data_IF_839974763172
#
_entry.id   IF_839974763172
#
_cell.length_a   1.000
_cell.length_b   1.000
_cell.length_c   1.000
_cell.angle_alpha   90.00
_cell.angle_beta   90.00
_cell.angle_gamma   90.00
#
_symmetry.space_group_name_H-M   'P 1'
#
loop_
_entity.id
_entity.type
_entity.pdbx_description
1 polymer ?
#
# COMPACT_ATOMS: atom_id res chain seq x y z
N UNK A 1 1.28 21.49 -9.39
CA UNK A 1 -1.06 21.20 -9.03
C UNK A 1 -0.80 20.85 -7.17
N UNK A 2 -1.83 21.35 -6.49
CA UNK A 2 -1.73 20.51 -5.13
C UNK A 2 -1.94 18.89 -5.16
N UNK A 3 -2.13 18.33 -4.51
CA UNK A 3 -2.21 16.71 -4.30
C UNK A 3 -2.90 16.88 -2.92
N UNK A 4 -3.96 15.78 -3.66
CA UNK A 4 -5.19 15.42 -2.37
C UNK A 4 -5.53 13.83 -2.64
N UNK A 5 -4.88 13.06 -1.25
CA UNK A 5 -4.75 11.96 -1.07
C UNK A 5 -6.05 11.37 -0.45
N UNK A 6 -6.84 10.45 -0.81
CA UNK A 6 -7.43 9.82 -0.21
C UNK A 6 -7.67 8.56 0.03
N UNK A 7 -7.81 7.99 1.30
CA UNK A 7 -7.92 6.66 1.96
C UNK A 7 -9.57 5.94 2.69
N UNK A 8 -9.86 5.36 2.39
CA UNK A 8 -10.66 4.37 2.88
C UNK A 8 -10.92 3.52 2.39
N UNK A 9 -11.39 1.87 3.40
CA UNK A 9 -11.45 0.87 2.66
C UNK A 9 -12.18 0.22 1.55
N UNK A 10 -13.12 1.32 1.23
CA UNK A 10 -14.01 0.65 0.17
C UNK A 10 -13.86 1.89 -0.94
N UNK A 11 -12.35 2.29 -1.00
CA UNK A 11 -12.73 3.57 -2.05
C UNK A 11 -12.91 3.69 -3.40
N UNK A 12 -12.04 1.64 -3.79
CA UNK A 12 -12.30 1.31 -4.88
C UNK A 12 -13.53 1.24 -5.62
N UNK A 13 -14.40 1.31 -4.40
CA UNK A 13 -15.66 1.01 -4.94
C UNK A 13 -16.61 2.54 -5.19
N UNK A 14 -16.54 3.36 -4.08
CA UNK A 14 -17.38 4.43 -4.06
C UNK A 14 -16.89 5.95 -5.21
N UNK A 15 -15.06 5.98 -5.25
CA UNK A 15 -14.39 6.71 -5.81
C UNK A 15 -14.82 6.59 -7.40
N UNK A 16 -15.47 5.93 -7.88
CA UNK A 16 -16.01 5.80 -9.45
C UNK A 16 -17.43 6.91 -9.73
N UNK A 17 -17.89 6.74 -8.37
CA UNK A 17 -19.02 7.83 -8.71
C UNK A 17 -19.05 9.02 -7.80
N UNK A 18 -18.28 9.20 -7.36
CA UNK A 18 -17.67 10.70 -6.45
C UNK A 18 -17.96 11.49 -7.47
N UNK A 19 -16.89 12.36 -8.81
CA UNK A 19 -17.56 13.69 -8.87
C UNK A 19 -18.99 13.44 -9.56
N UNK A 20 -20.00 12.32 -9.64
CA UNK A 20 -21.22 12.58 -10.29
C UNK A 20 -22.01 12.67 -9.08
N UNK A 21 -21.50 12.76 -7.70
CA UNK A 21 -22.48 12.39 -6.84
C UNK A 21 -22.16 13.82 -6.24
N UNK A 22 -21.13 14.60 -5.83
CA UNK A 22 -20.64 15.47 -5.81
C UNK A 22 -21.45 16.91 -6.72
N UNK A 23 -21.73 16.70 -7.81
CA UNK A 23 -23.17 17.33 -8.33
C UNK A 23 -23.99 17.31 -7.48
N UNK A 24 -24.72 16.88 -7.25
CA UNK A 24 -25.79 16.64 -5.95
C UNK A 24 -26.21 17.57 -4.81
N UNK A 25 -24.34 17.74 -4.04
CA UNK A 25 -24.23 18.42 -3.56
C UNK A 25 -24.31 20.49 -3.83
N UNK A 26 -24.20 21.17 -2.38
CA UNK A 26 -24.81 22.63 -3.18
C UNK A 26 -23.35 23.14 -3.82
N UNK A 27 -23.15 24.09 -4.77
CA UNK A 27 -21.51 24.56 -4.95
C UNK A 27 -20.77 24.64 -4.10
N UNK A 28 -21.25 25.44 -2.50
CA UNK A 28 -20.25 25.54 -1.91
C UNK A 28 -19.18 24.45 -1.10
N UNK A 29 -19.86 22.93 -1.42
CA UNK A 29 -19.27 22.20 -0.79
C UNK A 29 -18.43 21.30 -1.65
N UNK A 30 -18.53 21.49 -3.28
CA UNK A 30 -17.78 21.20 -4.39
C UNK A 30 -16.31 21.24 -3.98
N UNK A 31 -15.20 19.89 -4.24
CA UNK A 31 -13.85 20.19 -4.01
C UNK A 31 -13.46 20.99 -5.52
N UNK A 32 -12.65 21.88 -5.95
CA UNK A 32 -11.75 22.21 -6.88
C UNK A 32 -10.84 20.80 -7.58
N UNK A 33 -11.45 19.66 -7.94
CA UNK A 33 -11.07 18.62 -7.70
C UNK A 33 -10.05 18.52 -9.37
N UNK A 34 -10.40 19.48 -10.24
CA UNK A 34 -9.70 19.93 -11.57
C UNK A 34 -8.32 20.81 -11.66
N UNK A 35 -8.29 21.42 -10.94
CA UNK A 35 -6.85 21.76 -9.87
C UNK A 35 -6.25 20.69 -9.43
N UNK A 36 -6.18 19.63 -8.82
CA UNK A 36 -6.15 19.02 -7.59
C UNK A 36 -5.77 17.63 -8.86
N UNK A 37 -4.12 17.21 -8.15
CA UNK A 37 -4.33 15.68 -8.42
C UNK A 37 -4.79 15.14 -7.08
N UNK A 38 -5.10 13.85 -7.31
CA UNK A 38 -6.12 13.66 -6.72
C UNK A 38 -5.93 11.76 -7.03
N UNK A 39 -5.45 11.57 -5.35
CA UNK A 39 -5.23 9.85 -5.33
C UNK A 39 -5.98 9.33 -4.81
N UNK A 40 -6.37 8.32 -5.03
CA UNK A 40 -7.26 7.10 -4.04
C UNK A 40 -6.91 6.19 -3.39
N UNK A 41 -6.99 5.30 -2.36
CA UNK A 41 -6.20 4.56 -1.76
C UNK A 41 -6.80 3.19 -0.80
N UNK A 42 -6.46 2.59 -0.41
CA UNK A 42 -6.43 1.04 0.38
C UNK A 42 -6.04 1.12 1.29
N UNK A 43 -6.28 1.01 2.61
CA UNK A 43 -5.51 1.15 3.66
C UNK A 43 -4.93 -0.25 3.36
N UNK A 44 -3.19 -0.24 4.58
CA UNK A 44 -2.73 -1.48 3.90
C UNK A 44 -2.91 -2.95 4.24
N UNK A 45 -3.78 -2.50 5.76
CA UNK A 45 -4.00 -3.99 6.04
C UNK A 45 -5.64 -4.70 5.09
N UNK A 46 -6.18 -3.64 4.87
CA UNK A 46 -7.57 -3.96 4.16
C UNK A 46 -7.36 -4.36 2.65
N UNK A 47 -6.06 -3.75 2.00
CA UNK A 47 -5.91 -3.88 0.80
C UNK A 47 -5.83 -5.47 0.17
N UNK A 48 -5.21 -6.17 0.70
CA UNK A 48 -5.24 -7.81 0.29
C UNK A 48 -6.56 -8.74 0.54
N UNK A 49 -7.64 -8.28 0.88
CA UNK A 49 -8.80 -8.66 0.63
C UNK A 49 -9.66 -8.27 -0.21
N UNK A 50 -9.32 -7.37 -1.11
CA UNK A 50 -9.77 -7.03 -1.96
C UNK A 50 -9.17 -7.45 -3.82
N UNK A 51 -9.96 -7.25 -4.67
CA UNK A 51 -9.66 -8.01 -5.75
C UNK A 51 -7.95 -7.82 -6.47
N UNK A 52 -7.31 -8.51 -7.06
CA UNK A 52 -5.87 -8.13 -7.63
C UNK A 52 -5.52 -7.29 -8.07
N UNK A 53 -7.02 -6.48 -9.07
CA UNK A 53 -6.23 -5.32 -9.84
C UNK A 53 -6.23 -4.15 -8.83
N UNK A 54 -7.36 -3.90 -7.35
CA UNK A 54 -7.01 -2.90 -6.25
C UNK A 54 -5.87 -3.36 -5.89
N UNK A 55 -4.90 -4.33 -5.50
CA UNK A 55 -4.09 -4.38 -4.67
C UNK A 55 -2.90 -3.60 -5.64
N UNK A 56 -2.66 -3.08 -6.96
CA UNK A 56 -1.84 -2.94 -7.54
C UNK A 56 -2.22 -1.03 -7.79
N UNK A 57 -3.42 -0.54 -7.79
CA UNK A 57 -4.39 0.58 -8.12
C UNK A 57 -4.68 1.54 -6.89
N UNK A 58 -4.72 0.90 -6.09
CA UNK A 58 -4.98 1.77 -4.58
C UNK A 58 -3.91 1.39 -3.70
N UNK A 59 -2.74 1.05 -3.88
CA UNK A 59 -1.28 0.56 -2.87
C UNK A 59 -0.67 2.18 -2.54
N UNK A 60 -0.65 1.72 -0.96
CA UNK A 60 0.22 3.20 -0.71
C UNK A 60 1.95 3.19 -1.35
N UNK A 61 2.18 1.56 -1.34
CA UNK A 61 3.53 1.44 -1.10
C UNK A 61 4.27 2.27 -3.00
N UNK A 62 3.27 2.57 -3.74
CA UNK A 62 3.38 1.94 -5.32
C UNK A 62 3.12 4.04 -5.31
N UNK A 63 2.48 4.49 -5.10
CA UNK A 63 2.35 6.17 -4.98
C UNK A 63 3.89 7.32 -4.54
N UNK A 64 3.99 7.52 -5.45
CA UNK A 64 5.37 8.63 -5.26
C UNK A 64 4.78 9.35 -4.29
N UNK A 65 5.61 9.91 -3.56
CA UNK A 65 5.49 11.44 -2.25
C UNK A 65 4.54 10.58 -1.08
N UNK A 66 3.66 9.61 -0.91
CA UNK A 66 2.96 9.05 0.26
C UNK A 66 3.95 8.67 1.19
N UNK A 67 5.33 8.08 0.98
CA UNK A 67 6.00 7.33 2.03
C UNK A 67 6.04 6.52 2.88
N UNK A 68 5.90 6.18 4.48
CA UNK A 68 5.89 4.95 4.68
C UNK A 68 4.34 5.09 5.76
N UNK A 69 3.34 5.36 4.65
CA UNK A 69 2.25 6.15 5.03
C UNK A 69 1.55 4.15 5.05
N UNK A 70 0.25 3.69 6.28
CA UNK A 70 -0.10 2.38 6.38
C UNK A 70 -2.06 2.68 5.90
N UNK A 71 -2.37 4.23 6.50
CA UNK A 71 -3.99 4.62 6.60
C UNK A 71 -4.49 3.99 7.36
N UNK A 72 -4.24 3.25 8.62
CA UNK A 72 -4.74 2.20 9.43
C UNK A 72 -5.27 2.81 11.03
N UNK A 73 -4.50 4.36 11.11
CA UNK A 73 -4.70 4.88 12.14
C UNK A 73 -5.57 5.71 12.84
N UNK A 74 -7.02 5.24 12.07
CA UNK A 74 -8.40 5.26 12.45
C UNK A 74 -9.26 4.48 13.11
N UNK A 75 -8.59 2.95 12.58
CA UNK A 75 -9.16 1.88 12.86
C UNK A 75 -8.28 1.24 14.30
N UNK A 76 -6.99 1.52 14.21
CA UNK A 76 -6.04 1.18 15.52
C UNK A 76 -6.37 1.99 16.90
N UNK A 77 -6.79 2.98 16.76
CA UNK A 77 -7.88 4.10 17.73
C UNK A 77 -8.60 3.09 18.32
N UNK A 78 -9.78 1.93 17.88
CA UNK A 78 -10.82 1.37 18.76
C UNK A 78 -10.01 0.56 19.80
N UNK A 79 -9.17 -0.18 19.49
CA UNK A 79 -8.18 -0.81 21.09
C UNK A 79 -8.56 -0.08 22.11
N UNK A 80 -8.40 1.59 21.87
CA UNK A 80 -8.63 2.57 23.46
C UNK A 80 -9.72 2.93 23.38
N UNK A 81 -10.65 2.88 22.51
CA UNK A 81 -12.30 2.78 22.31
C UNK A 81 -13.17 1.78 23.07
N UNK A 82 -12.45 0.51 22.89
CA UNK A 82 -13.36 -1.14 23.31
C UNK A 82 -13.65 -0.82 25.20
N UNK A 83 -12.60 -0.60 25.96
CA UNK A 83 -12.82 -0.42 27.30
C UNK A 83 -14.08 0.41 27.07
N UNK A 84 -14.54 1.64 26.71
CA UNK A 84 -15.11 2.75 27.33
C UNK A 84 -16.71 1.71 26.54
N UNK A 85 -16.63 1.24 25.31
CA UNK A 85 -17.76 1.03 24.65
C UNK A 85 -18.80 0.08 26.15
N UNK A 86 -18.23 -0.92 26.58
CA UNK A 86 -18.26 -1.78 28.41
C UNK A 86 -18.52 -0.72 29.18
N UNK A 87 -18.43 0.16 29.72
CA UNK A 87 -18.75 1.09 30.52
C UNK A 87 -19.67 1.88 29.88
N UNK A 88 -19.78 2.13 29.33
CA UNK A 88 -21.37 2.96 28.56
C UNK A 88 -22.41 2.10 28.33
N UNK A 89 -22.49 0.78 28.33
CA UNK A 89 -23.73 -0.12 27.78
C UNK A 89 -24.90 0.11 28.85
N UNK A 90 -25.06 0.67 30.08
CA UNK A 90 -25.74 1.16 31.24
C UNK A 90 -26.30 2.12 30.76
N UNK A 91 -25.87 3.57 30.43
CA UNK A 91 -25.75 4.25 30.20
C UNK A 91 -27.21 4.89 29.66
N UNK A 92 -27.77 5.92 30.12
CA UNK A 92 -28.38 6.24 28.90
C UNK A 92 -28.54 6.97 27.84
N UNK A 93 -29.40 7.26 26.21
CA UNK A 93 -28.64 7.19 25.03
C UNK A 93 -28.46 9.34 24.77
N UNK A 94 -28.59 9.74 25.54
CA UNK A 94 -27.66 10.82 25.89
C UNK A 94 -26.61 10.83 26.74
N UNK A 95 -26.30 10.42 27.54
CA UNK A 95 -25.18 9.79 28.39
C UNK A 95 -24.30 9.17 27.64
N UNK A 96 -24.56 8.41 27.01
CA UNK A 96 -23.78 7.13 26.40
C UNK A 96 -23.38 8.08 25.31
N UNK A 97 -23.55 9.11 24.66
CA UNK A 97 -23.60 9.83 23.73
C UNK A 97 -22.06 10.72 23.96
N UNK A 98 -22.84 11.66 24.70
CA UNK A 98 -21.96 12.66 25.55
C UNK A 98 -20.51 11.52 25.77
N UNK A 99 -20.56 10.75 26.72
CA UNK A 99 -19.35 10.07 26.97
C UNK A 99 -18.40 9.77 26.05
N UNK A 100 -19.14 9.29 24.90
CA UNK A 100 -18.23 8.74 24.06
C UNK A 100 -17.33 9.78 23.24
N UNK A 101 -18.05 11.04 22.83
CA UNK A 101 -17.55 11.93 22.30
C UNK A 101 -16.63 12.42 23.23
N UNK A 102 -17.03 13.11 24.57
CA UNK A 102 -15.87 13.38 25.04
C UNK A 102 -14.48 12.55 24.97
N UNK A 103 -14.56 11.26 25.37
CA UNK A 103 -13.65 10.82 24.83
C UNK A 103 -12.52 10.61 23.77
N UNK A 104 -13.38 10.85 22.97
CA UNK A 104 -12.95 11.16 21.22
C UNK A 104 -12.36 12.56 21.11
N UNK A 105 -12.78 13.20 22.28
CA UNK A 105 -12.25 15.10 21.81
C UNK A 105 -11.05 14.68 22.64
N UNK A 106 -11.05 14.50 23.99
CA UNK A 106 -9.73 13.88 24.56
C UNK A 106 -8.57 13.03 24.05
N UNK A 107 -8.91 12.21 23.06
CA UNK A 107 -8.24 11.74 22.09
C UNK A 107 -7.37 12.56 20.80
N UNK A 108 -8.32 13.24 20.18
CA UNK A 108 -8.19 14.51 19.21
C UNK A 108 -7.16 15.43 19.85
N UNK A 109 -7.56 15.47 20.86
CA UNK A 109 -6.62 16.74 21.75
C UNK A 109 -5.08 16.24 22.46
N UNK A 110 -5.25 15.17 22.58
CA UNK A 110 -3.54 14.52 22.70
C UNK A 110 -3.12 14.12 21.69
N UNK A 111 -3.81 13.92 20.71
CA UNK A 111 -2.85 13.51 19.11
C UNK A 111 -2.60 15.29 18.87
N UNK A 112 -3.17 15.81 19.11
CA UNK A 112 -2.77 17.75 18.71
C UNK A 112 -1.74 18.16 19.20
N UNK A 113 -1.56 18.05 20.44
CA UNK A 113 -0.36 18.45 21.62
C UNK A 113 0.81 17.08 21.14
N UNK A 114 0.19 16.11 21.21
CA UNK A 114 1.80 15.33 21.21
C UNK A 114 2.02 15.32 19.35
N UNK A 115 1.48 15.81 18.70
CA UNK A 115 1.55 15.46 17.23
C UNK A 115 3.49 16.26 17.00
N UNK A 116 3.71 17.29 17.76
CA UNK A 116 4.89 17.55 17.25
C UNK A 116 6.24 16.64 17.69
N UNK A 117 5.84 15.88 18.83
CA UNK A 117 6.87 15.62 19.38
C UNK A 117 7.02 13.84 18.50
N UNK A 118 5.57 13.03 18.13
CA UNK A 118 5.76 12.46 17.23
C UNK A 118 6.61 12.87 15.76
N UNK A 119 6.08 13.45 15.47
CA UNK A 119 7.04 14.21 13.57
C UNK A 119 8.52 13.78 14.44
N UNK A 120 8.65 15.17 15.64
CA UNK A 120 10.39 14.42 15.98
C UNK A 120 10.77 13.43 15.77
N UNK A 121 10.22 12.38 16.45
CA UNK A 121 10.63 11.39 16.48
C UNK A 121 10.59 10.30 15.48
N UNK A 122 9.65 10.53 14.44
CA UNK A 122 9.29 9.52 13.46
C UNK A 122 10.67 10.38 11.95
N UNK A 123 10.95 11.38 12.45
CA UNK A 123 12.17 12.56 11.40
C UNK A 123 13.61 11.28 11.64
N UNK A 124 14.06 11.62 12.89
CA UNK A 124 14.49 11.05 13.69
C UNK A 124 14.98 9.85 13.33
N UNK A 125 13.81 8.62 13.27
CA UNK A 125 13.73 7.67 11.94
C UNK A 125 13.83 7.34 10.92
N UNK A 126 13.43 7.85 10.45
CA UNK A 126 13.18 7.97 9.13
C UNK A 126 14.40 8.74 7.97
N UNK A 127 15.30 9.65 8.80
CA UNK A 127 16.32 10.23 7.97
C UNK A 127 17.45 9.03 7.93
N UNK A 128 18.05 8.30 9.13
CA UNK A 128 18.79 6.87 8.97
C UNK A 128 18.63 6.25 8.12
N UNK A 129 16.77 5.39 7.72
CA UNK A 129 16.40 4.87 7.24
C UNK A 129 16.78 5.08 5.87
N UNK A 130 16.43 6.35 5.68
CA UNK A 130 16.19 6.81 4.02
C UNK A 130 18.20 6.22 3.51
N UNK A 131 19.27 6.88 4.42
CA UNK A 131 20.21 6.42 4.00
C UNK A 131 20.73 5.11 3.57
N UNK A 132 20.35 4.01 4.68
CA UNK A 132 20.69 2.70 4.58
C UNK A 132 20.01 2.34 3.37
N UNK A 133 18.41 2.95 3.27
CA UNK A 133 18.03 2.01 2.00
C UNK A 133 18.21 2.90 0.53
N UNK A 134 18.92 4.24 0.62
CA UNK A 134 19.31 4.73 -0.66
C UNK A 134 21.11 3.94 -0.79
N UNK A 135 21.86 3.52 0.18
CA UNK A 135 22.97 2.56 -0.05
C UNK A 135 22.41 1.41 -0.33
N UNK A 136 21.31 0.56 -0.28
CA UNK A 136 20.83 -0.37 -0.86
C UNK A 136 20.65 -0.60 -1.87
N UNK A 137 19.70 0.41 -2.07
CA UNK A 137 19.38 0.93 -4.11
C UNK A 137 20.52 1.21 -4.80
N UNK A 138 21.63 1.75 -4.83
CA UNK A 138 22.42 2.35 -5.42
C UNK A 138 23.24 0.71 -5.41
N UNK A 139 23.54 0.47 -4.40
CA UNK A 139 23.95 -1.71 -4.80
C UNK A 139 23.53 -2.27 -5.77
N UNK A 140 22.13 -1.93 -5.55
CA UNK A 140 21.19 -3.04 -6.10
C UNK A 140 21.70 -2.66 -7.57
N UNK A 141 21.51 -0.98 -7.95
CA UNK A 141 21.15 -0.49 -9.19
C UNK A 141 22.23 -0.88 -10.17
N UNK A 142 23.26 -0.92 -9.19
CA UNK A 142 25.04 -1.19 -9.76
C UNK A 142 24.61 -2.75 -10.28
N UNK A 143 24.84 -3.23 -9.74
CA UNK A 143 24.46 -4.95 -9.88
C UNK A 143 23.62 -5.38 -10.92
N UNK A 144 22.29 -4.32 -11.15
CA UNK A 144 21.94 -4.67 -12.26
C UNK A 144 22.43 -4.44 -13.49
N UNK A 145 22.84 -3.01 -13.24
CA UNK A 145 23.29 -2.69 -14.45
C UNK A 145 24.98 -3.14 -14.99
N UNK A 146 25.64 -4.10 -14.33
CA UNK A 146 26.43 -4.75 -14.43
C UNK A 146 26.12 -5.75 -15.64
N UNK A 147 24.71 -6.24 -15.14
CA UNK A 147 24.63 -7.97 -16.28
C UNK A 147 22.86 -7.46 -16.98
N UNK A 148 22.27 -6.65 -16.57
CA UNK A 148 21.36 -6.54 -17.12
C UNK A 148 20.42 -4.81 -17.85
N UNK A 149 21.35 -4.45 -18.21
CA UNK A 149 21.82 -2.29 -18.50
C UNK A 149 20.15 -2.32 -18.97
N UNK A 150 20.07 -3.03 -20.70
CA UNK A 150 18.87 -2.71 -21.42
C UNK A 150 17.32 -3.09 -20.60
N UNK A 151 17.28 -4.02 -19.91
CA UNK A 151 16.45 -4.55 -19.19
C UNK A 151 16.34 -3.34 -18.03
N UNK A 152 17.06 -2.86 -17.09
CA UNK A 152 16.78 -2.10 -16.15
C UNK A 152 16.66 -0.30 -16.79
N UNK A 153 17.34 -0.05 -17.64
CA UNK A 153 16.63 1.44 -18.79
C UNK A 153 15.12 0.75 -19.32
N UNK A 154 14.45 0.10 -19.55
CA UNK A 154 13.24 -0.12 -19.93
C UNK A 154 12.55 -0.42 -18.72
N UNK A 155 12.72 -1.15 -17.73
CA UNK A 155 12.04 -1.06 -16.05
C UNK A 155 12.33 0.25 -16.01
N UNK A 156 13.00 1.15 -15.47
CA UNK A 156 13.09 2.54 -15.37
C UNK A 156 12.34 3.74 -15.93
N UNK A 157 12.29 3.69 -17.06
CA UNK A 157 11.13 4.32 -18.26
C UNK A 157 9.98 3.65 -18.25
N UNK A 158 9.47 2.67 -17.79
CA UNK A 158 8.23 2.27 -17.41
C UNK A 158 7.63 2.89 -16.58
N UNK A 159 8.76 2.21 -15.10
CA UNK A 159 8.00 3.29 -13.97
C UNK A 159 8.10 4.50 -13.95
N UNK A 160 8.53 5.82 -14.62
CA UNK A 160 9.00 7.18 -14.80
C UNK A 160 7.57 7.44 -15.65
N UNK A 161 7.03 6.63 -16.50
CA UNK A 161 5.95 6.75 -17.26
C UNK A 161 4.45 6.99 -16.64
N UNK A 162 4.99 5.90 -15.68
CA UNK A 162 3.61 5.63 -14.72
C UNK A 162 3.31 6.12 -13.88
N UNK A 163 4.40 6.63 -13.24
CA UNK A 163 4.55 7.86 -12.42
C UNK A 163 3.88 8.96 -12.52
N UNK A 164 4.31 9.42 -13.77
CA UNK A 164 3.85 10.71 -14.70
C UNK A 164 2.58 10.89 -14.99
N UNK A 165 2.13 9.47 -15.60
CA UNK A 165 0.28 9.54 -16.35
C UNK A 165 0.23 8.26 -15.57
N UNK A 166 -0.80 7.90 -14.69
CA UNK A 166 -0.97 6.68 -13.97
C UNK A 166 -2.04 5.92 -14.74
N UNK A 167 -2.26 6.36 -15.69
CA UNK A 167 -3.26 5.66 -16.60
C UNK A 167 -2.42 4.98 -17.72
N UNK A 168 -1.16 4.76 -17.90
CA UNK A 168 -0.20 4.37 -18.51
C UNK A 168 -0.44 2.59 -17.71
N UNK A 169 0.39 1.92 -18.31
CA UNK A 169 0.18 0.29 -17.80
C UNK A 169 1.08 0.60 -16.55
N UNK A 170 0.59 -0.19 -15.38
CA UNK A 170 1.35 -0.12 -14.16
C UNK A 170 2.56 -1.48 -14.31
N UNK A 171 4.19 -1.10 -14.36
CA UNK A 171 4.72 -2.35 -14.23
C UNK A 171 5.02 -2.92 -13.43
N UNK A 172 4.58 -2.98 -11.93
CA UNK A 172 4.14 -3.65 -11.20
C UNK A 172 2.82 -4.29 -11.18
N UNK A 173 1.90 -4.34 -11.47
CA UNK A 173 1.11 -4.87 -12.12
C UNK A 173 1.63 -6.75 -12.71
N UNK A 174 1.33 -7.76 -11.86
CA UNK A 174 1.22 -9.08 -12.28
C UNK A 174 0.15 -9.09 -13.06
N UNK A 175 0.88 -9.31 -14.12
CA UNK A 175 -0.20 -9.34 -15.46
C UNK A 175 -0.23 -10.79 -15.76
N UNK A 176 0.56 -11.83 -15.05
CA UNK A 176 0.44 -13.17 -14.97
C UNK A 176 1.29 -14.08 -14.17
N UNK A 177 0.83 -15.15 -13.69
CA UNK A 177 2.04 -15.73 -12.69
C UNK A 177 3.31 -16.07 -13.16
N UNK A 178 4.32 -15.12 -13.05
CA UNK A 178 5.39 -14.97 -14.05
C UNK A 178 6.21 -16.36 -13.29
N UNK A 179 6.70 -16.35 -12.14
CA UNK A 179 7.02 -17.72 -11.07
C UNK A 179 5.83 -18.86 -11.88
N UNK A 180 5.15 -19.21 -11.80
CA UNK A 180 4.14 -19.82 -12.58
C UNK A 180 4.32 -20.47 -13.45
N UNK A 181 4.49 -19.83 -14.52
CA UNK A 181 4.48 -19.98 -15.90
C UNK A 181 5.73 -20.67 -15.97
N UNK A 182 7.30 -19.71 -15.52
CA UNK A 182 8.49 -20.37 -16.12
C UNK A 182 8.47 -21.82 -14.92
N UNK A 183 8.47 -21.99 -14.27
CA UNK A 183 8.17 -23.36 -13.46
C UNK A 183 7.35 -24.16 -14.34
N UNK A 184 5.93 -24.05 -15.03
CA UNK A 184 5.41 -24.79 -15.78
C UNK A 184 6.29 -25.09 -17.02
N UNK A 185 6.43 -23.89 -17.84
CA UNK A 185 7.60 -23.81 -19.01
C UNK A 185 9.04 -24.92 -18.69
N UNK A 186 9.32 -24.67 -17.71
CA UNK A 186 10.41 -25.78 -17.09
C UNK A 186 9.83 -26.82 -16.84
N UNK A 187 8.83 -27.16 -16.25
CA UNK A 187 8.29 -28.57 -16.30
C UNK A 187 7.86 -29.13 -17.76
N UNK A 188 7.29 -28.35 -18.30
CA UNK A 188 6.64 -28.79 -19.90
C UNK A 188 8.17 -29.39 -20.37
N UNK A 189 9.48 -28.30 -20.11
CA UNK A 189 10.75 -28.84 -20.96
C UNK A 189 11.13 -30.04 -20.62
N UNK A 190 10.55 -30.72 -19.70
CA UNK A 190 10.96 -31.84 -18.80
C UNK A 190 11.08 -33.27 -19.64
N UNK A 191 9.83 -33.29 -20.39
CA UNK A 191 9.25 -34.47 -20.94
C UNK A 191 8.67 -35.55 -19.94
N UNK A 192 8.12 -36.53 -20.37
CA UNK A 192 7.60 -37.57 -20.12
C UNK A 192 8.75 -38.69 -19.24
N UNK A 193 10.15 -38.39 -19.38
CA UNK A 193 11.55 -39.27 -19.18
C UNK A 193 12.46 -38.27 -18.14
N UNK A 194 11.81 -36.90 -17.75
CA UNK A 194 12.49 -36.38 -16.54
C UNK A 194 12.79 -36.99 -15.23
N UNK A 195 14.39 -37.40 -15.24
CA UNK A 195 14.79 -38.01 -13.94
C UNK A 195 14.54 -37.45 -12.86
N UNK A 196 14.48 -38.47 -11.68
CA UNK A 196 14.14 -37.58 -10.45
C UNK A 196 15.07 -36.52 -9.61
N UNK A 197 16.05 -36.63 -10.64
CA UNK A 197 17.10 -35.70 -9.69
C UNK A 197 16.84 -34.09 -10.50
N UNK A 198 15.97 -34.25 -12.02
CA UNK A 198 15.66 -32.97 -12.10
C UNK A 198 14.56 -33.13 -11.44
N UNK A 199 13.55 -33.22 -11.74
CA UNK A 199 12.34 -32.87 -10.79
C UNK A 199 12.52 -32.20 -9.75
N UNK A 200 13.36 -33.14 -8.65
CA UNK A 200 13.46 -32.50 -7.36
C UNK A 200 14.20 -31.42 -7.04
N UNK A 201 15.32 -31.10 -8.62
CA UNK A 201 16.06 -29.53 -8.32
C UNK A 201 15.23 -28.57 -8.60
N UNK A 202 14.27 -28.64 -9.59
CA UNK A 202 13.01 -27.74 -10.40
C UNK A 202 12.10 -28.01 -8.80
N UNK A 203 11.82 -28.56 -7.66
CA UNK A 203 10.64 -28.63 -6.83
C UNK A 203 11.67 -27.63 -5.68
N UNK A 204 12.95 -27.88 -5.73
CA UNK A 204 13.71 -26.96 -4.55
C UNK A 204 13.67 -25.05 -4.92
N UNK A 205 13.78 -25.65 -6.36
CA UNK A 205 13.83 -23.83 -7.02
C UNK A 205 12.65 -22.66 -6.36
N UNK A 206 11.47 -23.69 -6.64
CA UNK A 206 9.93 -23.64 -7.01
C UNK A 206 9.57 -23.33 -5.08
N UNK A 207 10.28 -24.29 -4.27
CA UNK A 207 10.27 -23.67 -3.10
C UNK A 207 11.46 -22.48 -2.13
N UNK A 208 12.59 -22.22 -2.90
CA UNK A 208 13.46 -21.05 -2.82
C UNK A 208 12.18 -19.97 -3.34
N UNK A 209 12.23 -19.95 -4.23
CA UNK A 209 11.35 -18.52 -4.70
C UNK A 209 10.28 -18.28 -4.19
N UNK A 210 9.59 -19.18 -4.04
CA UNK A 210 8.56 -19.33 -2.65
C UNK A 210 9.11 -18.46 -1.26
N UNK A 211 9.96 -19.13 -1.14
CA UNK A 211 9.72 -18.50 0.73
C UNK A 211 10.64 -17.70 0.25
N UNK A 212 11.31 -16.69 -0.55
CA UNK A 212 11.80 -15.31 -0.68
C UNK A 212 10.96 -14.20 -1.15
N UNK A 213 9.83 -14.72 -1.71
CA UNK A 213 8.64 -13.80 -2.00
C UNK A 213 8.12 -13.76 -0.72
N UNK A 214 7.57 -14.70 -0.02
CA UNK A 214 6.96 -14.90 1.41
C UNK A 214 8.15 -13.69 2.49
N UNK A 215 9.22 -13.97 2.69
CA UNK A 215 10.10 -13.50 3.09
C UNK A 215 10.09 -11.59 2.77
N UNK A 216 9.91 -11.62 1.34
CA UNK A 216 9.72 -10.16 0.96
C UNK A 216 8.92 -9.63 1.16
N UNK A 217 7.39 -10.26 1.08
CA UNK A 217 5.85 -9.67 1.61
C UNK A 217 6.19 -9.68 2.95
N UNK A 218 6.36 -10.00 3.92
CA UNK A 218 7.08 -9.70 5.17
C UNK A 218 7.78 -8.72 5.90
N UNK A 219 8.46 -8.25 5.01
CA UNK A 219 9.24 -7.25 5.10
C UNK A 219 8.50 -5.79 4.93
N UNK A 220 7.12 -5.96 3.44
CA UNK A 220 6.55 -4.82 3.37
C UNK A 220 5.21 -4.59 4.23
N UNK A 221 4.94 -5.42 5.20
CA UNK A 221 4.28 -5.29 6.63
C UNK A 221 4.60 -4.53 7.69
#
# INVERSE_FOLDING_TARGET
MPILNMSYDITCQWHKALWHQMQNFPPSLHLDYKSMEVTFLVPKFHLPTHISHCQWLFSFNLIRGIGHTDGEALECGWANINPIASSTKEMGLGLHHNTIDDHFGDWNWKKFIGLGEMILKKIQEAVPEQNDHLEFFEALTMSLKAKYLDLLSTWQHQVEVWEAESMKPNPFEVKTDCTLWHLKAENAKLGQHATDTQKVKLQQRSNTVMHQLEAWAKIQV
#
